data_IF_288420260492
#
_entry.id   IF_288420260492
#
_cell.length_a   1.000
_cell.length_b   1.000
_cell.length_c   1.000
_cell.angle_alpha   90.00
_cell.angle_beta   90.00
_cell.angle_gamma   90.00
#
_symmetry.space_group_name_H-M   'P 1'
#
loop_
_entity.id
_entity.type
_entity.pdbx_description
1 polymer ?
#
# COMPACT_ATOMS: atom_id res chain seq x y z
N UNK A 1 -19.67 -2.31 0.10
CA UNK A 1 -20.48 -3.45 -1.69
C UNK A 1 -19.18 -4.03 -1.39
N UNK A 2 -19.54 -5.27 -1.69
CA UNK A 2 -18.64 -6.22 -1.66
C UNK A 2 -17.92 -6.03 -3.59
N UNK A 3 -16.62 -6.40 -3.30
CA UNK A 3 -16.08 -6.18 -4.86
C UNK A 3 -16.09 -7.77 -5.05
N UNK A 4 -16.78 -7.35 -6.74
CA UNK A 4 -17.26 -8.72 -7.61
C UNK A 4 -16.00 -8.90 -8.04
N UNK A 5 -15.39 -10.31 -8.18
CA UNK A 5 -14.39 -10.52 -9.20
C UNK A 5 -14.67 -10.87 -10.27
N UNK A 6 -13.29 -10.47 -10.92
CA UNK A 6 -13.62 -10.32 -12.27
C UNK A 6 -14.38 -8.39 -13.16
N UNK A 7 -14.47 -8.07 -11.68
CA UNK A 7 -14.87 -6.67 -12.24
C UNK A 7 -14.26 -5.50 -12.25
N UNK A 8 -13.75 -4.73 -12.90
CA UNK A 8 -12.81 -3.37 -12.68
C UNK A 8 -13.46 -2.55 -11.53
N UNK A 9 -13.01 -2.17 -10.43
CA UNK A 9 -13.49 -1.04 -9.53
C UNK A 9 -12.28 -0.01 -9.35
N UNK A 10 -13.08 0.67 -8.24
CA UNK A 10 -11.90 2.21 -8.55
C UNK A 10 -11.85 1.81 -6.49
N UNK A 11 -10.99 2.05 -5.99
CA UNK A 11 -11.46 2.50 -4.52
C UNK A 11 -11.24 3.53 -4.00
N UNK A 12 -10.47 4.76 -4.64
CA UNK A 12 -11.39 5.89 -4.28
C UNK A 12 -12.72 6.77 -4.59
N UNK A 13 -12.99 5.97 -5.94
CA UNK A 13 -14.03 6.75 -6.74
C UNK A 13 -15.27 5.93 -6.01
N UNK A 14 -15.19 4.50 -4.97
CA UNK A 14 -16.29 3.87 -4.75
C UNK A 14 -16.70 4.09 -2.98
N UNK A 15 -15.10 4.34 -2.63
CA UNK A 15 -15.13 5.07 -0.96
C UNK A 15 -14.58 6.37 -1.13
N UNK A 16 -15.17 7.39 -1.69
CA UNK A 16 -14.50 8.53 -1.48
C UNK A 16 -14.54 9.02 0.33
N UNK A 17 -13.69 9.85 0.86
CA UNK A 17 -13.85 10.54 1.90
C UNK A 17 -14.96 11.15 2.33
N UNK A 18 -15.69 10.71 2.86
CA UNK A 18 -17.30 10.77 4.00
C UNK A 18 -16.87 12.03 5.06
N UNK A 19 -17.07 13.35 5.02
CA UNK A 19 -17.39 14.50 6.06
C UNK A 19 -17.21 13.65 7.54
N UNK A 20 -16.57 14.06 8.08
CA UNK A 20 -15.92 14.01 9.46
C UNK A 20 -16.13 12.62 9.60
N UNK A 21 -15.96 11.65 8.74
CA UNK A 21 -15.81 10.03 8.91
C UNK A 21 -14.15 9.94 8.77
N UNK A 22 -13.85 8.46 9.43
CA UNK A 22 -12.83 7.18 8.84
C UNK A 22 -13.32 6.31 8.90
N UNK A 23 -13.03 6.06 7.52
CA UNK A 23 -13.71 4.14 7.13
C UNK A 23 -12.48 3.50 6.91
N UNK A 24 -12.43 2.10 7.44
CA UNK A 24 -11.42 1.26 7.11
C UNK A 24 -12.27 -0.04 6.41
N UNK A 25 -11.68 -0.81 5.55
CA UNK A 25 -12.01 -2.14 4.86
C UNK A 25 -10.82 -2.91 4.40
N UNK A 26 -11.18 -4.23 5.11
CA UNK A 26 -10.41 -5.08 5.13
C UNK A 26 -10.86 -5.97 3.38
N UNK A 27 -10.19 -6.04 2.26
CA UNK A 27 -10.18 -6.72 0.86
C UNK A 27 -9.46 -7.64 1.27
N UNK A 28 -8.52 -7.76 1.88
CA UNK A 28 -7.87 -9.13 2.09
C UNK A 28 -7.53 -9.75 3.37
N UNK A 29 -8.19 -10.51 3.97
CA UNK A 29 -7.87 -11.10 5.40
C UNK A 29 -6.79 -12.04 5.24
N UNK A 30 -6.42 -12.54 6.63
CA UNK A 30 -5.07 -13.29 6.96
C UNK A 30 -4.14 -13.03 7.35
N UNK A 31 -2.08 -13.41 7.33
CA UNK A 31 -1.53 -13.04 7.79
C UNK A 31 -0.59 -11.61 7.72
N UNK A 32 -1.11 -11.44 6.13
CA UNK A 32 -0.80 -10.05 5.22
C UNK A 32 -1.96 -9.40 5.06
N UNK A 33 -2.76 -8.89 5.38
CA UNK A 33 -4.03 -7.97 5.77
C UNK A 33 -3.98 -7.05 4.74
N UNK A 34 -4.87 -6.36 3.72
CA UNK A 34 -4.73 -5.67 3.00
C UNK A 34 -5.94 -4.84 3.10
N UNK A 35 -5.83 -3.43 3.47
CA UNK A 35 -7.02 -2.80 4.07
C UNK A 35 -6.96 -1.68 3.55
N UNK A 36 -7.46 -0.91 2.81
CA UNK A 36 -7.84 0.62 2.26
C UNK A 36 -8.65 1.05 3.73
N UNK A 37 -8.10 2.19 3.56
CA UNK A 37 -8.85 3.43 4.78
C UNK A 37 -9.53 4.98 3.58
N UNK A 38 -10.13 5.78 3.94
CA UNK A 38 -10.76 6.74 3.75
C UNK A 38 -10.66 7.26 4.57
N UNK A 39 -10.43 8.77 4.56
CA UNK A 39 -10.24 9.56 6.10
C UNK A 39 -10.99 11.06 5.24
N UNK A 40 -11.72 11.80 5.99
CA UNK A 40 -12.36 13.16 5.60
C UNK A 40 -11.12 13.94 5.92
N UNK A 41 -11.40 15.08 5.75
CA UNK A 41 -10.73 16.11 5.54
C UNK A 41 -10.49 16.72 7.19
N UNK A 42 -9.51 16.91 7.78
CA UNK A 42 -9.06 17.11 9.01
C UNK A 42 -9.41 15.80 10.22
N UNK A 43 -8.82 14.54 9.63
CA UNK A 43 -9.21 13.39 10.63
C UNK A 43 -7.79 12.59 10.55
N UNK A 44 -7.68 11.77 11.74
CA UNK A 44 -6.47 11.56 11.84
C UNK A 44 -6.45 10.36 12.65
N UNK A 45 -5.66 9.43 12.78
CA UNK A 45 -5.43 8.15 12.94
C UNK A 45 -4.91 8.63 14.44
N UNK A 46 -4.66 8.09 15.63
CA UNK A 46 -3.86 8.66 17.06
C UNK A 46 -2.78 7.75 16.70
N UNK A 47 -1.63 8.17 17.23
CA UNK A 47 0.09 7.10 17.18
C UNK A 47 -0.68 6.06 18.61
N UNK A 48 0.44 5.00 17.62
CA UNK A 48 0.01 3.44 18.30
C UNK A 48 1.48 2.72 17.74
N UNK A 49 2.07 1.44 18.56
CA UNK A 49 3.14 1.02 18.82
C UNK A 49 2.72 -0.34 17.95
N UNK A 50 3.05 -0.46 16.76
CA UNK A 50 2.52 -1.36 15.79
C UNK A 50 4.18 -2.81 15.53
N UNK A 51 4.20 -3.85 16.48
CA UNK A 51 5.14 -5.07 15.72
C UNK A 51 5.21 -5.53 14.80
N UNK A 52 4.81 -4.66 13.48
CA UNK A 52 5.41 -5.06 12.08
C UNK A 52 4.79 -3.84 11.59
N UNK A 53 5.41 -3.78 10.51
CA UNK A 53 5.48 -2.84 9.30
C UNK A 53 4.55 -2.55 8.65
N UNK A 54 3.88 -1.23 8.08
CA UNK A 54 2.73 -1.10 7.24
C UNK A 54 3.87 -0.46 6.10
N UNK A 55 2.91 -1.38 5.25
CA UNK A 55 2.92 -0.60 3.33
C UNK A 55 1.89 0.19 3.23
N UNK A 56 2.52 1.60 3.23
CA UNK A 56 1.46 2.38 2.79
C UNK A 56 1.30 2.87 1.51
N UNK A 57 0.07 2.82 0.61
CA UNK A 57 0.45 3.63 -0.85
C UNK A 57 -0.76 4.38 -0.72
N UNK A 58 -0.63 5.77 -0.79
CA UNK A 58 -1.81 6.85 -0.95
C UNK A 58 -2.28 6.63 -2.70
N UNK A 59 -3.64 6.21 -2.63
CA UNK A 59 -4.34 6.41 -3.78
C UNK A 59 -5.07 7.70 -4.21
N UNK A 60 -5.92 8.31 -3.88
CA UNK A 60 -5.93 9.60 -3.80
C UNK A 60 -5.87 10.80 -2.87
N UNK A 61 -5.77 12.10 -2.73
CA UNK A 61 -5.61 12.72 -2.08
C UNK A 61 -4.02 12.85 -1.22
N UNK A 62 -3.82 13.22 0.21
CA UNK A 62 -2.35 13.40 0.51
C UNK A 62 -2.49 12.48 2.19
N UNK A 63 -1.82 11.72 2.58
CA UNK A 63 -2.09 11.29 3.75
C UNK A 63 -0.07 11.72 4.69
N UNK A 64 -0.62 12.37 5.63
CA UNK A 64 0.21 12.86 6.60
C UNK A 64 0.48 11.80 7.63
N UNK A 65 2.09 11.02 7.60
CA UNK A 65 2.12 10.05 8.46
C UNK A 65 3.60 10.40 9.77
N UNK A 66 2.84 10.29 10.79
CA UNK A 66 3.29 10.82 12.22
C UNK A 66 4.17 10.14 12.73
N UNK A 67 5.66 9.52 12.56
CA UNK A 67 6.71 9.21 13.37
C UNK A 67 7.53 9.66 14.39
N UNK A 68 7.73 9.41 15.58
CA UNK A 68 7.87 10.03 16.66
C UNK A 68 7.63 11.34 16.52
N UNK A 69 8.75 12.17 16.09
CA UNK A 69 8.87 13.66 16.59
C UNK A 69 8.96 14.44 14.53
N UNK A 70 8.69 13.34 13.70
CA UNK A 70 8.55 12.97 12.26
C UNK A 70 7.44 13.31 11.76
N UNK A 71 6.89 14.22 10.69
CA UNK A 71 5.55 14.18 10.04
C UNK A 71 6.68 14.11 8.09
N UNK A 72 5.66 13.13 7.39
CA UNK A 72 6.58 12.78 5.87
C UNK A 72 5.21 12.84 5.27
N UNK A 73 4.73 13.53 4.44
CA UNK A 73 3.82 13.81 3.63
C UNK A 73 3.97 12.74 2.35
N UNK A 74 2.68 12.21 2.50
CA UNK A 74 2.50 11.31 0.95
C UNK A 74 1.62 11.91 0.17
N UNK A 75 2.00 11.92 -1.17
CA UNK A 75 0.96 12.69 -1.77
C UNK A 75 0.79 10.95 -2.82
N UNK A 76 -0.76 11.24 -3.91
CA UNK A 76 -1.31 10.38 -4.32
C UNK A 76 0.08 9.34 -5.69
N UNK A 77 -0.22 8.40 -5.54
CA UNK A 77 0.99 7.40 -6.25
C UNK A 77 2.34 7.03 -5.53
N UNK A 78 2.50 7.84 -4.28
CA UNK A 78 3.28 7.67 -3.74
C UNK A 78 3.10 6.56 -2.40
N UNK A 79 4.31 6.20 -1.87
CA UNK A 79 4.06 4.92 -0.51
C UNK A 79 5.27 5.21 0.23
N UNK A 80 5.24 4.79 1.27
CA UNK A 80 5.95 4.16 2.50
C UNK A 80 6.61 3.14 2.79
N UNK A 81 7.46 2.55 3.30
CA UNK A 81 7.06 1.23 4.73
C UNK A 81 7.64 1.93 6.19
N UNK A 82 6.46 1.56 7.03
CA UNK A 82 6.79 2.09 8.31
C UNK A 82 8.42 1.65 8.95
N UNK A 83 8.35 2.45 10.33
CA UNK A 83 9.36 1.67 10.96
C UNK A 83 9.06 0.27 12.03
N UNK A 84 9.16 -0.19 12.83
CA UNK A 84 8.67 -0.90 13.27
C UNK A 84 9.07 -0.75 15.04
N UNK A 85 7.98 -0.47 16.23
CA UNK A 85 8.39 -0.12 17.39
C UNK A 85 8.56 1.39 17.83
N UNK A 86 8.06 2.51 16.58
CA UNK A 86 7.81 3.76 16.51
C UNK A 86 6.52 4.44 16.91
N UNK A 87 6.41 5.60 17.63
CA UNK A 87 4.89 5.66 17.23
C UNK A 87 4.51 5.55 16.15
N UNK A 88 3.38 5.32 15.71
CA UNK A 88 3.09 5.37 14.36
C UNK A 88 1.40 6.39 14.28
N UNK A 89 1.35 7.00 13.70
CA UNK A 89 0.19 8.08 13.14
C UNK A 89 -0.21 8.50 12.02
N UNK A 90 -1.68 8.81 11.72
CA UNK A 90 -1.96 8.86 10.40
C UNK A 90 -2.54 10.10 10.09
N UNK A 91 -2.82 10.57 9.43
CA UNK A 91 -4.03 12.02 9.21
C UNK A 91 -3.41 12.90 7.78
N UNK A 92 -4.75 13.51 7.79
CA UNK A 92 -4.64 14.40 6.67
C UNK A 92 -5.64 15.54 6.96
N UNK A 93 -5.02 16.60 6.16
CA UNK A 93 -5.82 17.89 5.86
C UNK A 93 -6.78 18.42 4.82
N UNK A 94 -6.78 17.15 3.85
CA UNK A 94 -7.58 17.52 2.52
C UNK A 94 -8.59 16.43 2.43
N UNK A 95 -8.22 15.40 3.06
CA UNK A 95 -8.82 14.48 2.60
C UNK A 95 -8.00 13.00 2.02
N UNK A 96 -8.02 11.75 2.30
CA UNK A 96 -7.10 10.45 1.41
C UNK A 96 -7.90 9.69 1.18
N UNK A 97 -7.40 8.74 0.20
CA UNK A 97 -7.73 7.18 0.37
C UNK A 97 -6.37 6.61 -0.08
N UNK A 98 -5.87 5.53 1.15
CA UNK A 98 -4.88 4.83 0.86
C UNK A 98 -4.73 3.42 1.23
N UNK A 99 -3.84 2.51 0.61
CA UNK A 99 -3.93 1.28 0.86
C UNK A 99 -2.97 0.79 1.96
N UNK A 100 -3.21 -0.05 3.08
CA UNK A 100 -2.36 -0.54 3.92
C UNK A 100 -1.91 -1.80 3.58
N UNK A 101 -1.01 -2.84 3.92
CA UNK A 101 -0.76 -3.97 3.55
C UNK A 101 0.26 -4.11 4.99
N UNK A 102 0.21 -5.00 5.39
CA UNK A 102 0.53 -5.22 7.25
C UNK A 102 1.90 -6.30 6.64
N UNK A 103 2.97 -5.67 6.80
CA UNK A 103 3.99 -7.08 6.82
C UNK A 103 4.46 -7.51 8.07
N UNK A 104 4.64 -8.46 7.87
CA UNK A 104 5.65 -9.70 9.35
C UNK A 104 7.10 -8.98 9.92
N UNK A 105 7.04 -8.86 10.60
CA UNK A 105 8.68 -8.19 11.17
C UNK A 105 10.15 -9.36 10.30
N UNK A 106 9.55 -10.72 10.74
CA UNK A 106 10.18 -11.71 9.72
C UNK A 106 10.23 -11.73 8.29
N UNK A 107 9.27 -10.98 7.70
CA UNK A 107 9.51 -11.38 5.95
C UNK A 107 10.62 -10.43 5.57
N UNK A 108 10.97 -10.80 4.71
CA UNK A 108 11.97 -10.59 3.62
C UNK A 108 11.17 -9.59 3.29
N UNK A 109 12.36 -8.04 3.24
CA UNK A 109 11.78 -7.23 2.26
C UNK A 109 12.80 -6.58 1.20
N UNK A 110 12.95 -6.13 0.21
CA UNK A 110 13.65 -5.95 -1.14
C UNK A 110 13.99 -4.66 -0.31
N UNK A 111 16.07 -4.56 -0.53
CA UNK A 111 16.79 -3.36 0.17
C UNK A 111 16.24 -2.33 -0.63
N UNK A 112 15.66 -1.82 -1.77
CA UNK A 112 15.24 -0.96 -2.13
C UNK A 112 13.63 -0.11 -1.31
N UNK A 113 13.44 -0.61 -0.41
CA UNK A 113 12.36 -0.81 0.50
C UNK A 113 12.52 -0.19 1.71
N UNK A 114 13.04 0.91 1.92
CA UNK A 114 13.82 1.46 3.30
C UNK A 114 12.81 1.72 3.77
N UNK A 115 12.57 1.67 5.67
CA UNK A 115 11.64 2.05 6.39
C UNK A 115 11.99 3.81 6.40
N UNK A 116 10.81 4.42 6.43
CA UNK A 116 10.34 5.69 6.40
C UNK A 116 10.71 6.41 5.76
N UNK A 117 11.35 5.97 4.29
CA UNK A 117 11.69 6.67 3.02
C UNK A 117 10.45 6.56 2.20
N UNK A 118 10.12 7.74 1.38
CA UNK A 118 9.25 7.95 0.31
C UNK A 118 9.81 7.32 -0.99
N UNK A 119 8.87 6.67 -1.59
CA UNK A 119 9.02 6.19 -2.93
C UNK A 119 7.59 6.46 -3.79
N UNK A 120 7.98 6.46 -5.21
CA UNK A 120 7.00 6.26 -6.14
C UNK A 120 7.01 4.59 -6.46
N UNK A 121 5.62 3.64 -6.99
CA UNK A 121 6.03 2.38 -7.06
C UNK A 121 6.50 2.56 -8.73
N UNK A 122 5.92 3.83 -9.54
CA UNK A 122 6.46 3.74 -10.85
C UNK A 122 8.19 3.95 -10.88
N UNK A 123 8.64 4.88 -9.93
CA UNK A 123 10.47 4.88 -10.13
C UNK A 123 10.98 3.97 -9.36
N UNK A 124 10.61 2.60 -8.77
CA UNK A 124 11.23 1.50 -7.80
C UNK A 124 11.99 0.45 -9.02
N UNK A 125 10.95 0.31 -10.50
CA UNK A 125 10.88 -0.46 -10.97
C UNK A 125 10.44 0.33 -13.21
N UNK A 126 11.54 0.55 -13.49
CA UNK A 126 11.46 0.74 -14.63
C UNK A 126 11.24 0.48 -16.07
N UNK A 127 10.33 0.94 -16.79
CA UNK A 127 10.22 -0.22 -18.07
C UNK A 127 11.09 -0.35 -18.68
N UNK A 128 11.42 -1.79 -19.78
CA UNK A 128 12.54 -2.36 -20.09
C UNK A 128 11.95 -2.47 -21.70
N UNK A 129 12.24 -1.41 -22.97
CA UNK A 129 11.94 -2.28 -23.76
C UNK A 129 11.99 -3.81 -24.38
N UNK A 130 10.50 -4.09 -24.82
CA UNK A 130 9.98 -5.37 -25.02
C UNK A 130 10.17 -6.09 -23.85
N UNK A 131 9.68 -5.51 -22.79
CA UNK A 131 10.01 -6.71 -21.52
C UNK A 131 8.86 -6.36 -20.79
N UNK A 132 8.54 -7.56 -19.58
CA UNK A 132 7.98 -7.46 -18.49
C UNK A 132 9.37 -7.56 -17.08
N UNK A 133 9.45 -6.69 -16.80
CA UNK A 133 10.03 -6.90 -15.82
C UNK A 133 9.31 -6.67 -14.44
N UNK A 134 10.06 -7.73 -12.96
CA UNK A 134 9.24 -7.78 -12.02
C UNK A 134 10.24 -7.86 -10.43
N UNK A 135 9.76 -7.47 -10.11
CA UNK A 135 10.89 -7.29 -8.69
C UNK A 135 9.18 -7.86 -7.21
N UNK A 136 10.26 -8.71 -6.05
CA UNK A 136 9.31 -9.09 -5.15
C UNK A 136 9.78 -7.80 -3.88
N UNK A 137 8.96 -7.43 -3.98
CA UNK A 137 8.62 -6.17 -2.48
C UNK A 137 8.86 -6.69 -1.62
N UNK A 138 8.19 -7.49 -0.83
CA UNK A 138 8.35 -8.37 0.05
C UNK A 138 7.96 -9.71 0.34
N UNK A 139 8.05 -10.51 0.53
CA UNK A 139 7.25 -11.79 0.51
C UNK A 139 7.89 -12.38 1.98
N UNK A 140 6.76 -13.52 2.48
CA UNK A 140 6.96 -14.54 3.71
C UNK A 140 6.51 -15.76 3.16
N UNK A 141 6.49 -16.67 4.22
CA UNK A 141 6.10 -18.26 3.45
C UNK A 141 4.23 -17.99 2.85
N UNK A 142 4.01 -17.22 2.73
CA UNK A 142 2.37 -17.50 2.36
C UNK A 142 2.03 -16.12 1.27
N UNK A 143 2.74 -15.24 1.52
CA UNK A 143 2.64 -13.99 0.72
C UNK A 143 3.77 -13.93 -0.07
N UNK A 144 3.67 -12.98 -1.51
CA UNK A 144 4.16 -12.46 -2.32
C UNK A 144 3.72 -11.06 -3.10
N UNK A 145 4.52 -10.28 -2.34
CA UNK A 145 3.78 -8.71 -3.06
C UNK A 145 4.89 -8.33 -4.19
N UNK A 146 4.43 -8.33 -5.42
CA UNK A 146 5.34 -8.13 -6.39
C UNK A 146 5.26 -7.13 -7.10
N UNK A 147 5.77 -6.08 -7.75
CA UNK A 147 5.75 -5.09 -8.28
C UNK A 147 6.29 -5.49 -9.86
N UNK A 148 5.35 -5.26 -11.09
CA UNK A 148 5.64 -5.77 -12.19
C UNK A 148 5.44 -4.31 -13.38
N UNK A 149 6.39 -4.38 -14.19
CA UNK A 149 6.39 -3.05 -15.12
C UNK A 149 6.21 -3.90 -16.56
N UNK A 150 5.53 -3.48 -17.34
CA UNK A 150 5.18 -4.05 -18.60
C UNK A 150 4.95 -2.81 -19.70
N UNK A 151 6.54 -3.00 -20.34
CA UNK A 151 6.89 -2.21 -21.79
C UNK A 151 5.85 -2.15 -22.54
N UNK A 152 5.35 -1.34 -22.93
CA UNK A 152 4.18 -1.34 -24.59
C UNK A 152 4.37 -2.55 -25.56
N UNK A 153 3.10 -2.81 -25.51
CA UNK A 153 2.89 -4.28 -26.27
C UNK A 153 3.72 -5.39 -25.79
N UNK A 154 3.94 -5.26 -24.70
CA UNK A 154 4.38 -6.65 -24.13
C UNK A 154 3.19 -6.88 -23.12
N UNK A 155 2.74 -8.71 -22.60
CA UNK A 155 2.06 -9.51 -22.10
C UNK A 155 2.77 -10.75 -21.32
N UNK A 156 2.47 -10.90 -20.01
CA UNK A 156 2.56 -12.18 -19.54
C UNK A 156 1.73 -13.05 -20.59
N UNK A 157 2.44 -14.39 -20.95
CA UNK A 157 1.75 -15.58 -21.39
C UNK A 157 0.81 -16.41 -20.18
N UNK A 158 -0.26 -16.95 -20.77
CA UNK A 158 -0.97 -17.84 -19.76
C UNK A 158 0.04 -19.06 -18.97
N UNK A 159 -0.18 -18.97 -17.71
CA UNK A 159 0.56 -19.68 -16.88
C UNK A 159 -0.04 -20.16 -15.47
N UNK A 160 -0.05 -20.99 -14.96
CA UNK A 160 -0.66 -21.46 -13.61
C UNK A 160 0.51 -20.70 -12.42
N UNK A 161 -0.19 -20.51 -11.46
CA UNK A 161 0.54 -19.72 -10.56
C UNK A 161 0.46 -20.45 -9.59
N UNK A 162 1.76 -20.75 -8.92
CA UNK A 162 1.79 -22.00 -7.54
C UNK A 162 0.72 -21.13 -5.83
N UNK A 163 -0.65 -21.86 -6.00
CA UNK A 163 -1.05 -21.57 -5.08
C UNK A 163 -2.36 -22.43 -4.37
N UNK A 164 -3.27 -21.97 -3.34
CA UNK A 164 -4.37 -23.13 -3.07
C UNK A 164 -5.07 -22.24 -3.36
N UNK A 165 -6.32 -23.26 -4.42
CA UNK A 165 -7.44 -22.15 -5.22
C UNK A 165 -8.70 -21.62 -3.76
#
# INVERSE_FOLDING_TARGET
MREKVGEIFSIPRENPPLENCTISKTIQAGKTPVTYFSLAKDTDISKEFYPYHKFLLVLDGQLDVYEEKEQISLHKSQGMCTKIGVPLGMGTQQGTVYLEVLIEKEARMHKIMKEGEVFKLADLLPYQEGKVVNMDLFHNEKTKFVLMSFAEGTSLPEHGAPGDP
#
